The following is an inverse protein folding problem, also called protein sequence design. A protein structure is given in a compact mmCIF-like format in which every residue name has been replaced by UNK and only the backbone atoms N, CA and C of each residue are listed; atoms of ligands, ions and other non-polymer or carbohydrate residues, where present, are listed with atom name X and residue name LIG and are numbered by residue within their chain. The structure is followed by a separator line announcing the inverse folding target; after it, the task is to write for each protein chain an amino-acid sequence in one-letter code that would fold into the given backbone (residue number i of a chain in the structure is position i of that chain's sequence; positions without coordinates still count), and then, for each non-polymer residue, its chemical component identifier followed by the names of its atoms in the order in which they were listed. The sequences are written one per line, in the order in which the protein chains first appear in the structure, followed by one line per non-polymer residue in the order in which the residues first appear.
data_IF_210372304340
#
_entry.id   IF_210372304340
#
_cell.length_a   1.000
_cell.length_b   1.000
_cell.length_c   1.000
_cell.angle_alpha   90.00
_cell.angle_beta   90.00
_cell.angle_gamma   90.00
#
_symmetry.space_group_name_H-M   'P 1'
#
loop_
_entity.id
_entity.type
_entity.pdbx_description
1 polymer ?
#
# COMPACT_ATOMS: atom_id res chain seq x y z
N UNK A 1 -2.42 -16.38 -5.84
CA UNK A 1 -2.13 -15.14 -6.78
C UNK A 1 -3.18 -14.58 -6.46
N UNK A 2 -4.52 -14.72 -6.62
CA UNK A 2 -5.74 -14.16 -6.80
C UNK A 2 -5.69 -12.98 -5.05
N UNK A 3 -5.26 -13.91 -4.38
CA UNK A 3 -5.44 -13.46 -3.12
C UNK A 3 -4.65 -12.26 -2.47
N UNK A 4 -3.24 -12.65 -3.44
CA UNK A 4 -2.21 -11.84 -2.90
C UNK A 4 -2.48 -10.48 -3.96
N UNK A 5 -2.66 -10.29 -5.01
CA UNK A 5 -3.05 -9.14 -5.69
C UNK A 5 -4.37 -8.29 -4.71
N UNK A 6 -5.31 -8.78 -4.41
CA UNK A 6 -6.08 -8.20 -3.65
C UNK A 6 -5.73 -7.48 -2.35
N UNK A 7 -4.77 -8.06 -1.82
CA UNK A 7 -4.20 -7.70 -0.24
C UNK A 7 -3.51 -6.58 -1.13
N UNK A 8 -2.66 -6.44 -2.04
CA UNK A 8 -1.75 -4.92 -2.52
C UNK A 8 -2.59 -4.22 -2.91
N UNK A 9 -3.54 -4.20 -3.80
CA UNK A 9 -4.33 -3.16 -4.12
C UNK A 9 -5.58 -2.61 -2.83
N UNK A 10 -5.65 -3.36 -1.79
CA UNK A 10 -6.03 -2.96 -0.51
C UNK A 10 -5.23 -2.03 0.31
N UNK A 11 -4.05 -2.74 0.60
CA UNK A 11 -2.71 -2.04 0.91
C UNK A 11 -2.16 -0.66 0.18
N UNK A 12 -2.48 -0.60 -1.43
CA UNK A 12 -2.65 0.78 -2.28
C UNK A 12 -3.75 1.90 -1.98
N UNK A 13 -4.52 1.55 -1.80
CA UNK A 13 -5.99 1.69 -1.98
C UNK A 13 -5.85 3.05 -0.01
N UNK A 14 -4.90 2.33 0.56
CA UNK A 14 -5.11 2.82 1.88
C UNK A 14 -3.78 3.47 2.19
N UNK A 15 -2.45 3.34 1.30
CA UNK A 15 -1.85 4.32 1.45
C UNK A 15 -2.38 5.55 0.16
N UNK A 16 -3.16 5.68 -0.30
CA UNK A 16 -3.70 6.98 -1.20
C UNK A 16 -4.79 7.52 0.08
N UNK A 17 -5.00 6.94 1.10
CA UNK A 17 -6.24 8.08 1.77
C UNK A 17 -5.82 8.41 2.94
N UNK A 18 -3.95 8.37 3.57
CA UNK A 18 -3.18 9.37 4.32
C UNK A 18 -2.26 8.31 4.79
N UNK A 19 -1.74 8.60 6.25
CA UNK A 19 -0.74 7.99 6.76
C UNK A 19 -1.07 6.86 7.12
N UNK A 20 -0.24 5.74 6.80
CA UNK A 20 0.10 4.42 6.85
C UNK A 20 0.77 3.30 8.00
N UNK A 21 0.12 3.32 8.70
CA UNK A 21 1.01 2.19 9.85
C UNK A 21 1.13 1.26 9.61
N UNK A 22 2.46 0.88 8.44
CA UNK A 22 2.58 -0.18 7.58
C UNK A 22 2.83 -1.55 8.33
N UNK A 23 3.23 -1.38 9.78
CA UNK A 23 3.68 -2.54 10.33
C UNK A 23 1.72 -3.45 10.70
N UNK A 24 1.24 -2.57 10.96
CA UNK A 24 -0.23 -2.83 11.24
C UNK A 24 -1.25 -3.53 10.59
N UNK A 25 -1.32 -2.92 9.14
CA UNK A 25 -1.27 -3.10 8.03
C UNK A 25 -0.76 -4.30 7.45
N UNK A 26 0.13 -5.04 7.22
CA UNK A 26 1.12 -6.35 7.57
C UNK A 26 0.21 -7.07 8.14
N UNK A 27 0.34 -7.04 9.01
CA UNK A 27 -0.98 -8.29 9.88
C UNK A 27 -1.81 -8.04 9.80
N UNK A 28 -2.86 -7.52 9.35
CA UNK A 28 -4.55 -7.09 9.22
C UNK A 28 -4.53 -7.95 7.09
N UNK A 29 -3.23 -8.19 6.50
CA UNK A 29 -3.43 -8.53 5.33
C UNK A 29 -3.19 -9.73 5.48
N UNK A 30 -2.66 -10.16 6.76
CA UNK A 30 -2.08 -11.68 6.71
C UNK A 30 -0.63 -11.60 6.13
N UNK A 31 0.22 -10.94 6.57
CA UNK A 31 1.79 -10.95 6.25
C UNK A 31 2.17 -10.80 7.45
N UNK A 32 3.29 -11.84 7.70
CA UNK A 32 4.24 -11.99 8.91
C UNK A 32 4.85 -10.70 9.47
N UNK A 33 5.38 -9.72 9.00
CA UNK A 33 5.68 -8.62 9.29
C UNK A 33 5.84 -7.55 8.27
N UNK A 34 6.12 -6.43 8.54
CA UNK A 34 6.06 -5.17 7.68
C UNK A 34 7.24 -5.35 6.38
N UNK A 35 8.05 -5.92 6.62
CA UNK A 35 9.03 -6.49 5.39
C UNK A 35 8.92 -7.29 4.07
N UNK A 36 7.84 -8.36 4.50
CA UNK A 36 7.00 -9.20 3.98
C UNK A 36 6.10 -8.53 2.95
N UNK A 37 5.59 -7.47 3.58
CA UNK A 37 4.52 -6.91 2.68
C UNK A 37 5.25 -5.71 1.92
N UNK A 38 6.17 -5.10 2.42
CA UNK A 38 6.72 -4.20 0.89
C UNK A 38 7.79 -4.61 0.00
N UNK A 39 8.37 -6.14 0.53
CA UNK A 39 8.82 -7.13 -0.59
C UNK A 39 8.28 -7.30 -1.61
N UNK A 40 7.10 -7.81 -1.29
CA UNK A 40 5.90 -7.69 -2.23
C UNK A 40 5.49 -7.25 -2.66
N UNK A 41 5.08 -5.92 -2.65
CA UNK A 41 4.26 -4.39 -2.77
C UNK A 41 5.36 -4.28 -3.86
N UNK A 42 6.60 -3.92 -3.53
CA UNK A 42 7.62 -3.54 -4.61
C UNK A 42 7.79 -4.53 -6.09
N UNK A 43 7.50 -5.74 -5.60
CA UNK A 43 7.34 -6.55 -6.73
C UNK A 43 6.16 -6.70 -7.57
N UNK A 44 5.02 -6.24 -7.18
CA UNK A 44 4.21 -6.02 -7.91
C UNK A 44 3.49 -4.97 -8.39
N UNK A 45 3.83 -3.64 -7.69
CA UNK A 45 3.68 -2.38 -7.72
C UNK A 45 4.92 -1.55 -8.39
N UNK A 46 6.29 -2.40 -8.57
CA UNK A 46 7.14 -1.80 -9.01
C UNK A 46 7.81 -0.43 -8.05
N UNK A 47 7.75 -0.21 -7.02
CA UNK A 47 8.29 0.60 -6.34
C UNK A 47 8.04 0.15 -4.45
N UNK A 48 8.34 0.83 -3.63
CA UNK A 48 8.03 0.30 -2.46
C UNK A 48 6.75 1.25 -1.46
N UNK A 49 5.67 1.00 -0.83
CA UNK A 49 4.62 1.34 -0.52
C UNK A 49 5.05 2.81 0.30
N UNK A 50 5.81 3.06 1.21
CA UNK A 50 6.02 4.30 1.40
C UNK A 50 6.35 5.71 0.18
N UNK A 51 6.92 4.77 -0.71
CA UNK A 51 7.25 6.20 -2.46
C UNK A 51 5.87 6.35 -2.55
N UNK A 52 5.26 4.96 -2.59
CA UNK A 52 4.19 5.10 -3.63
C UNK A 52 2.86 5.95 -2.60
N UNK A 53 3.14 6.13 -0.80
CA UNK A 53 2.04 7.03 -0.37
C UNK A 53 2.54 8.49 -0.75
N UNK A 54 3.84 8.65 -0.57
CA UNK A 54 3.73 10.14 -0.52
C UNK A 54 3.65 10.46 -1.93
N UNK A 55 3.71 9.78 -3.15
CA UNK A 55 3.52 10.51 -4.20
C UNK A 55 1.55 10.37 -4.38
N UNK A 56 1.45 9.71 -3.74
CA UNK A 56 0.16 9.77 -3.65
C UNK A 56 -0.83 10.89 -3.05
N UNK A 57 0.30 11.15 -1.85
CA UNK A 57 -0.48 12.17 -0.65
C UNK A 57 0.11 13.59 -1.12
N UNK A 58 1.34 13.91 -1.98
CA UNK A 58 1.48 15.15 -2.94
C UNK A 58 0.38 15.28 -4.58
N UNK A 59 -0.18 14.12 -4.36
CA UNK A 59 -1.50 14.36 -5.37
C UNK A 59 -2.35 15.01 -4.53
N UNK A 60 -2.95 16.69 -5.25
CA UNK A 60 -3.81 16.82 -4.72
C UNK A 60 -5.20 16.15 -5.15
N UNK A 61 -6.28 15.30 -4.33
CA UNK A 61 -7.27 14.67 -4.78
C UNK A 61 -8.10 16.16 -5.80
N UNK A 62 -7.84 15.91 -6.73
CA UNK A 62 -9.29 17.00 -7.40
C UNK A 62 -10.19 16.76 -6.96
N UNK A 63 -10.99 17.75 -5.96
CA UNK A 63 -12.72 17.72 -6.43
C UNK A 63 -13.24 17.58 -7.46
N UNK A 64 -13.85 16.64 -7.48
CA UNK A 64 -14.97 16.40 -8.26
C UNK A 64 -16.23 16.90 -8.47
N UNK A 65 -16.14 17.67 -9.42
CA UNK A 65 -17.52 18.99 -9.13
C UNK A 65 -18.36 18.31 -8.85
#
# INVERSE_FOLDING_TARGET
LLVRCARLHEAAARASGGPVAWAALATELGYADQSHLVRDFARVVGEPPARYARAAAGQPTKPER
#
